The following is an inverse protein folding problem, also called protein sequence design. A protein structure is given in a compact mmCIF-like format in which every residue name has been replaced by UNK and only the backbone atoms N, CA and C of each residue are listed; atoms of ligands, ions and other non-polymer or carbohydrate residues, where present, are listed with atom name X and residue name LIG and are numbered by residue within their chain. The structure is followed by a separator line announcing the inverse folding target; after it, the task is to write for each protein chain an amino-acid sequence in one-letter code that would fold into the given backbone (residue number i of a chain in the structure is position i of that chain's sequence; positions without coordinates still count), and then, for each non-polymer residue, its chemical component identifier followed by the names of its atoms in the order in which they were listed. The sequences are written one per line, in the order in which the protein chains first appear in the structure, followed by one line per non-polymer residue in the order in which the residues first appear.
data_IF_606202751712
#
_entry.id   IF_606202751712
#
_cell.length_a   1.000
_cell.length_b   1.000
_cell.length_c   1.000
_cell.angle_alpha   90.00
_cell.angle_beta   90.00
_cell.angle_gamma   90.00
#
_symmetry.space_group_name_H-M   'P 1'
#
loop_
_entity.id
_entity.type
_entity.pdbx_description
1 polymer ?
#
# COMPACT_ATOMS: atom_id res chain seq x y z
N UNK A 1 -30.99 31.55 -18.91
CA UNK A 1 -29.81 31.21 -19.09
C UNK A 1 -29.16 30.36 -18.29
N UNK A 2 -29.59 28.75 -18.69
CA UNK A 2 -29.66 27.77 -17.62
C UNK A 2 -28.38 27.29 -17.42
N UNK A 3 -27.47 27.52 -16.11
CA UNK A 3 -26.05 27.21 -16.82
C UNK A 3 -26.30 25.45 -15.80
N UNK A 4 -26.64 24.39 -17.13
CA UNK A 4 -26.22 22.79 -16.64
C UNK A 4 -25.11 22.60 -15.98
N UNK A 5 -25.03 22.36 -14.79
CA UNK A 5 -23.72 21.26 -14.02
C UNK A 5 -24.08 20.10 -14.93
N UNK A 6 -23.47 19.96 -15.89
CA UNK A 6 -22.84 18.32 -16.11
C UNK A 6 -21.83 17.63 -14.82
N UNK A 7 -23.05 16.96 -13.82
CA UNK A 7 -22.06 16.30 -12.57
C UNK A 7 -22.63 14.54 -13.14
N UNK A 8 -22.07 13.96 -14.42
CA UNK A 8 -22.13 12.51 -14.49
C UNK A 8 -21.30 11.98 -13.46
N UNK A 9 -21.57 11.01 -12.73
CA UNK A 9 -21.11 9.96 -12.10
C UNK A 9 -19.67 9.77 -12.72
N UNK A 10 -18.57 9.73 -12.27
CA UNK A 10 -17.41 9.40 -12.38
C UNK A 10 -17.20 7.96 -12.72
N UNK A 11 -17.47 6.91 -14.02
CA UNK A 11 -17.26 6.13 -13.68
C UNK A 11 -15.85 5.24 -13.52
N UNK A 12 -16.09 4.67 -12.42
CA UNK A 12 -15.34 3.86 -12.64
C UNK A 12 -14.04 2.61 -13.42
N UNK A 13 -13.18 3.54 -13.93
CA UNK A 13 -12.23 3.07 -14.95
C UNK A 13 -12.51 1.34 -15.26
N UNK A 14 -12.67 1.07 -15.83
CA UNK A 14 -13.13 -0.66 -16.51
C UNK A 14 -11.31 -1.41 -15.67
N UNK A 15 -11.24 -1.67 -14.22
CA UNK A 15 -9.88 -2.26 -13.99
C UNK A 15 -9.76 -3.58 -13.74
N UNK A 16 -9.34 -4.92 -14.51
CA UNK A 16 -9.38 -5.78 -13.71
C UNK A 16 -7.98 -6.27 -12.91
N UNK A 17 -8.33 -7.38 -12.39
CA UNK A 17 -7.04 -7.28 -11.23
C UNK A 17 -6.89 -8.92 -11.54
N UNK A 18 -5.62 -8.93 -12.32
CA UNK A 18 -5.02 -10.76 -13.19
C UNK A 18 -3.78 -10.92 -12.07
N UNK A 19 -2.92 -12.32 -12.34
CA UNK A 19 -1.60 -12.47 -11.77
C UNK A 19 -1.22 -11.84 -12.12
N UNK A 20 0.35 -11.16 -11.57
CA UNK A 20 1.85 -10.95 -12.39
C UNK A 20 2.08 -11.91 -13.10
N UNK A 21 2.83 -11.42 -14.22
CA UNK A 21 3.85 -12.50 -14.76
C UNK A 21 4.85 -11.18 -15.63
N UNK A 22 6.13 -12.03 -16.15
CA UNK A 22 6.87 -11.40 -16.08
C UNK A 22 7.45 -10.39 -17.17
N UNK A 23 6.24 -10.28 -17.80
CA UNK A 23 6.11 -9.07 -18.59
C UNK A 23 5.64 -7.67 -18.45
N UNK A 24 5.44 -8.18 -16.98
CA UNK A 24 4.89 -6.70 -16.24
C UNK A 24 5.95 -6.19 -15.30
N UNK A 25 7.34 -6.49 -15.23
CA UNK A 25 8.58 -6.20 -14.56
C UNK A 25 8.87 -5.24 -14.57
N UNK A 26 8.65 -4.21 -15.42
CA UNK A 26 8.80 -2.83 -15.78
C UNK A 26 7.98 -2.03 -15.72
N UNK A 27 6.94 -2.24 -15.67
CA UNK A 27 5.74 -1.57 -14.87
C UNK A 27 5.43 -1.51 -13.30
N UNK A 28 6.07 -2.93 -12.66
CA UNK A 28 5.92 -2.57 -11.50
C UNK A 28 7.23 -2.49 -10.92
N UNK A 29 7.94 -2.74 -11.50
CA UNK A 29 9.46 -1.70 -11.03
C UNK A 29 9.18 0.04 -10.97
N UNK A 30 8.01 0.49 -12.12
CA UNK A 30 7.93 1.98 -12.19
C UNK A 30 7.12 2.14 -10.97
N UNK A 31 5.89 1.37 -10.51
CA UNK A 31 5.16 1.44 -9.45
C UNK A 31 5.88 1.51 -8.24
N UNK A 32 7.10 0.54 -7.90
CA UNK A 32 7.70 0.63 -6.85
C UNK A 32 8.42 2.52 -6.42
N UNK A 33 9.03 2.71 -8.10
CA UNK A 33 9.75 3.89 -7.86
C UNK A 33 8.66 5.17 -7.28
N UNK A 34 7.38 5.18 -7.90
CA UNK A 34 6.24 6.01 -7.53
C UNK A 34 5.70 5.70 -6.10
N UNK A 35 6.08 4.58 -5.69
CA UNK A 35 5.68 4.32 -4.41
C UNK A 35 6.78 4.76 -2.68
N UNK A 36 8.01 4.81 -3.58
CA UNK A 36 9.04 5.30 -2.77
C UNK A 36 9.23 7.03 -2.66
N UNK A 37 8.68 7.52 -4.05
CA UNK A 37 8.84 8.97 -4.50
C UNK A 37 7.26 9.36 -3.45
N UNK A 38 6.66 8.39 -3.10
CA UNK A 38 5.10 9.11 -2.16
C UNK A 38 6.20 9.01 -0.74
N UNK A 39 6.35 8.09 -0.10
CA UNK A 39 7.08 7.67 1.31
C UNK A 39 8.66 8.97 1.45
N UNK A 40 9.43 9.46 0.32
CA UNK A 40 10.11 10.54 0.47
C UNK A 40 9.57 11.99 0.64
N UNK A 41 7.88 12.16 -0.08
CA UNK A 41 7.56 13.35 0.59
C UNK A 41 6.61 13.19 1.79
N UNK A 42 6.24 12.42 2.11
CA UNK A 42 5.67 12.04 4.04
C UNK A 42 6.23 12.03 4.41
N UNK A 43 7.65 11.28 4.63
CA UNK A 43 8.63 11.34 5.51
C UNK A 43 9.78 13.08 5.63
N UNK A 44 9.73 13.73 3.90
CA UNK A 44 10.75 14.74 4.19
C UNK A 44 11.90 14.35 4.00
N UNK A 45 12.31 13.27 3.63
CA UNK A 45 13.59 12.37 3.56
C UNK A 45 13.59 11.81 2.03
N UNK A 46 14.33 12.58 1.18
CA UNK A 46 14.95 12.15 -0.29
C UNK A 46 15.82 10.74 0.00
N UNK A 47 16.31 10.32 0.77
CA UNK A 47 17.68 9.20 0.96
C UNK A 47 16.71 7.67 0.88
N UNK A 48 15.21 8.10 1.27
CA UNK A 48 14.33 6.59 1.46
C UNK A 48 14.76 5.77 -0.04
N UNK A 49 14.94 4.87 -0.31
CA UNK A 49 15.08 3.87 -1.38
C UNK A 49 16.10 4.09 -2.35
N UNK A 50 17.09 4.69 -1.44
CA UNK A 50 18.73 5.05 -2.23
C UNK A 50 18.92 5.48 -3.60
N UNK A 51 19.91 4.88 -4.38
CA UNK A 51 20.32 6.31 -5.55
C UNK A 51 18.97 5.30 -6.50
N UNK A 52 18.79 4.05 -6.84
CA UNK A 52 17.34 3.63 -7.60
C UNK A 52 16.51 2.01 -6.87
N UNK A 53 15.57 3.39 -6.87
CA UNK A 53 14.65 2.42 -5.49
C UNK A 53 13.36 1.94 -6.55
N UNK A 54 13.55 1.65 -7.31
CA UNK A 54 12.86 0.78 -8.63
C UNK A 54 13.73 -0.96 -7.99
N UNK A 55 14.80 -0.65 -7.47
CA UNK A 55 15.82 -2.70 -7.01
C UNK A 55 14.86 -2.42 -6.06
N UNK A 56 14.03 -2.13 -5.23
CA UNK A 56 13.64 -2.91 -3.96
C UNK A 56 12.10 -3.58 -4.54
N UNK A 57 11.72 -3.66 -5.79
CA UNK A 57 11.21 -4.71 -6.38
C UNK A 57 11.95 -5.88 -6.91
N UNK A 58 13.29 -5.94 -7.00
CA UNK A 58 13.67 -7.02 -7.26
C UNK A 58 13.69 -7.94 -5.73
N UNK A 59 14.19 -7.22 -4.88
CA UNK A 59 14.29 -7.63 -3.43
C UNK A 59 13.13 -8.50 -3.10
N UNK A 60 11.79 -7.45 -3.49
CA UNK A 60 10.26 -8.49 -3.33
C UNK A 60 9.94 -9.40 -3.60
N UNK A 61 11.10 -9.61 -5.61
CA UNK A 61 10.30 -10.89 -5.79
C UNK A 61 11.12 -11.83 -5.62
N UNK A 62 12.58 -11.63 -5.06
CA UNK A 62 13.25 -13.06 -4.00
C UNK A 62 13.11 -13.24 -3.29
N UNK A 63 11.83 -12.97 -2.48
CA UNK A 63 11.76 -13.19 -0.82
C UNK A 63 10.89 -14.54 -1.28
N UNK A 64 11.21 -15.38 -0.16
CA UNK A 64 11.13 -17.12 -0.85
C UNK A 64 9.06 -16.83 0.30
N UNK A 65 9.10 -16.41 1.33
CA UNK A 65 7.73 -16.09 1.75
C UNK A 65 6.53 -15.71 0.94
N UNK A 66 6.93 -15.10 -0.14
CA UNK A 66 6.24 -14.29 -1.13
C UNK A 66 5.26 -15.63 -1.95
N UNK A 67 3.93 -15.47 -1.78
CA UNK A 67 3.02 -16.64 -1.98
C UNK A 67 2.66 -16.50 -3.45
N UNK A 68 2.29 -15.35 -3.60
CA UNK A 68 1.63 -14.94 -4.71
C UNK A 68 2.13 -13.45 -5.04
N UNK A 69 1.58 -12.42 -6.29
CA UNK A 69 1.12 -11.20 -6.60
C UNK A 69 0.37 -10.64 -7.73
N UNK A 70 -0.23 -9.92 -7.77
CA UNK A 70 -1.57 -9.15 -8.26
C UNK A 70 -1.23 -7.67 -9.28
N UNK A 71 -1.05 -7.78 -10.36
CA UNK A 71 -1.25 -6.27 -11.00
C UNK A 71 -2.76 -5.87 -11.20
N UNK A 72 -2.80 -4.68 -11.03
CA UNK A 72 -4.64 -4.18 -11.70
C UNK A 72 -4.43 -3.45 -13.03
N UNK A 73 -4.77 -3.59 -14.05
CA UNK A 73 -4.41 -3.77 -15.10
C UNK A 73 -5.83 -2.85 -15.86
N UNK A 74 -5.64 -2.02 -17.15
CA UNK A 74 -6.11 -0.99 -17.69
C UNK A 74 -6.06 -0.86 -18.56
N UNK A 75 -7.18 -1.54 -19.83
CA UNK A 75 -6.47 -1.57 -21.13
C UNK A 75 -5.64 -2.72 -21.55
N UNK A 76 -4.64 -3.06 -20.79
CA UNK A 76 -3.23 -4.17 -20.94
C UNK A 76 -2.02 -3.26 -20.01
N UNK A 77 -2.86 -1.71 -19.19
CA UNK A 77 -1.76 -0.84 -18.96
C UNK A 77 -1.79 -1.43 -17.10
N UNK A 78 -0.63 -1.74 -16.74
CA UNK A 78 -0.36 -2.24 -15.23
C UNK A 78 -0.19 -0.87 -14.36
N UNK A 79 -1.70 -0.85 -13.59
CA UNK A 79 -1.95 0.31 -12.76
C UNK A 79 -1.68 0.39 -11.17
N UNK A 80 -1.55 -0.56 -10.66
CA UNK A 80 -0.98 -1.13 -9.71
C UNK A 80 -0.79 -2.48 -9.49
N UNK A 81 0.19 -2.81 -8.18
CA UNK A 81 0.41 -3.91 -7.81
C UNK A 81 0.24 -4.02 -6.44
N UNK A 82 -0.28 -5.53 -6.08
CA UNK A 82 -0.31 -6.13 -4.95
C UNK A 82 0.54 -7.69 -4.65
N UNK A 83 0.94 -7.74 -3.33
CA UNK A 83 1.30 -9.37 -3.16
C UNK A 83 0.87 -9.81 -1.56
N UNK A 84 1.17 -11.29 -1.80
CA UNK A 84 0.90 -11.55 -0.41
C UNK A 84 2.04 -13.05 0.23
N UNK A 85 1.96 -12.62 1.11
CA UNK A 85 3.22 -13.48 1.59
C UNK A 85 2.51 -14.25 3.23
N UNK A 86 3.43 -15.32 3.05
CA UNK A 86 2.87 -16.56 4.18
C UNK A 86 3.61 -16.37 5.28
N UNK A 87 2.95 -15.94 6.70
CA UNK A 87 3.44 -15.56 8.03
C UNK A 87 3.05 -16.66 9.14
N UNK A 88 2.71 -18.13 8.46
CA UNK A 88 2.15 -19.13 9.28
C UNK A 88 1.14 -18.81 8.96
N UNK A 89 0.16 -18.38 10.56
CA UNK A 89 -1.59 -18.33 10.39
C UNK A 89 -1.70 -17.16 9.84
N UNK A 90 -0.68 -16.05 9.51
CA UNK A 90 -1.21 -14.84 9.16
C UNK A 90 -0.80 -14.69 7.39
N UNK A 91 -1.44 -14.56 6.55
CA UNK A 91 -1.40 -13.75 5.43
C UNK A 91 -0.94 -11.99 5.71
N UNK A 92 0.54 -11.59 5.06
CA UNK A 92 0.71 -10.43 4.89
C UNK A 92 0.65 -9.60 3.70
N UNK A 93 -0.11 -8.62 3.30
CA UNK A 93 -0.44 -8.04 2.58
C UNK A 93 0.88 -7.07 1.95
N UNK A 94 1.29 -7.13 0.98
CA UNK A 94 2.92 -6.25 0.58
C UNK A 94 3.31 -6.59 -1.19
N UNK A 95 3.26 -5.14 -2.05
CA UNK A 95 2.59 -3.81 -1.25
C UNK A 95 1.05 -3.89 -1.29
N UNK A 96 0.67 -2.43 -1.03
CA UNK A 96 -0.89 -1.81 -2.45
C UNK A 96 0.00 -0.76 -2.32
N UNK A 97 -0.03 -0.82 -4.02
CA UNK A 97 0.42 0.19 -4.76
C UNK A 97 -0.43 0.62 -5.79
N UNK A 98 -0.76 1.91 -6.11
CA UNK A 98 -1.36 2.29 -7.47
C UNK A 98 -1.05 3.76 -7.87
N UNK A 99 -0.76 3.62 -9.22
CA UNK A 99 -0.03 4.81 -9.97
C UNK A 99 -0.63 6.06 -9.45
N UNK A 100 -0.12 6.98 -9.36
CA UNK A 100 -0.67 8.47 -8.80
C UNK A 100 -1.86 9.34 -9.21
N UNK A 101 -2.15 8.57 -11.01
CA UNK A 101 -3.78 9.35 -11.98
C UNK A 101 -4.53 8.70 -11.41
N UNK A 102 -4.64 7.29 -10.60
CA UNK A 102 -6.06 6.22 -10.77
C UNK A 102 -5.44 6.28 -8.90
N UNK A 103 -5.59 6.74 -8.10
CA UNK A 103 -5.52 6.94 -6.90
C UNK A 103 -6.53 7.31 -6.24
N UNK A 104 -7.56 7.17 -5.56
CA UNK A 104 -8.91 7.23 -4.98
C UNK A 104 -10.09 6.82 -6.06
N UNK A 105 -9.46 6.07 -6.69
CA UNK A 105 -11.19 5.65 -8.00
C UNK A 105 -10.88 4.13 -8.07
N UNK A 106 -10.82 3.53 -6.74
CA UNK A 106 -11.06 2.11 -6.05
C UNK A 106 -10.07 1.03 -6.49
N UNK A 107 -9.29 1.23 -7.23
CA UNK A 107 -8.22 0.11 -7.66
C UNK A 107 -7.24 -0.43 -6.43
N UNK A 108 -7.08 0.41 -5.79
CA UNK A 108 -6.28 -0.12 -4.29
C UNK A 108 -7.32 -1.03 -3.39
N UNK A 109 -8.50 -1.02 -3.52
CA UNK A 109 -9.72 -1.97 -3.60
C UNK A 109 -9.65 -3.20 -3.82
N UNK A 110 -10.13 -2.94 -4.83
CA UNK A 110 -10.04 -4.59 -5.94
C UNK A 110 -8.91 -5.14 -6.06
N UNK A 111 -7.27 -4.99 -5.57
CA UNK A 111 -6.52 -5.15 -5.40
C UNK A 111 -6.41 -6.12 -4.14
N UNK A 112 -6.82 -5.16 -2.97
CA UNK A 112 -7.23 -5.86 -1.17
C UNK A 112 -8.06 -6.86 -1.49
N UNK A 113 -9.33 -6.69 -1.94
CA UNK A 113 -9.80 -7.86 -2.14
C UNK A 113 -9.70 -9.28 -2.65
N UNK A 114 -9.34 -9.08 -4.41
CA UNK A 114 -8.15 -9.85 -4.33
C UNK A 114 -7.68 -11.22 -3.87
N UNK A 115 -6.41 -9.95 -3.11
CA UNK A 115 -5.29 -10.68 -1.74
C UNK A 115 -6.46 -11.35 -0.76
N UNK A 116 -7.43 -10.46 -0.08
CA UNK A 116 -8.51 -11.46 1.01
C UNK A 116 -9.16 -12.84 0.59
N UNK A 117 -9.44 -12.68 -0.94
CA UNK A 117 -9.95 -13.87 -1.77
C UNK A 117 -8.77 -14.96 -1.81
N UNK A 118 -8.26 -14.81 -1.87
CA UNK A 118 -6.80 -15.64 -2.24
C UNK A 118 -6.58 -16.00 -0.43
N UNK A 119 -6.45 -15.40 0.72
CA UNK A 119 -5.90 -15.32 1.90
C UNK A 119 -6.88 -16.28 2.11
N UNK A 120 -8.13 -16.60 2.37
CA UNK A 120 -9.13 -17.11 2.80
C UNK A 120 -8.89 -18.85 1.77
N UNK A 121 -8.77 -18.51 0.53
CA UNK A 121 -8.54 -19.72 -0.15
C UNK A 121 -7.24 -20.57 0.22
N UNK A 122 -6.38 -20.27 0.53
CA UNK A 122 -5.56 -20.70 1.21
C UNK A 122 -5.66 -21.02 2.89
N UNK A 123 -6.84 -20.86 3.48
CA UNK A 123 -6.89 -20.94 4.89
C UNK A 123 -6.16 -19.97 6.42
N UNK A 124 -5.82 -18.90 5.63
CA UNK A 124 -5.47 -18.34 6.86
C UNK A 124 -5.82 -17.58 7.78
N UNK A 125 -5.80 -17.53 8.84
CA UNK A 125 -7.06 -16.93 10.27
C UNK A 125 -6.69 -15.34 10.22
N UNK A 126 -6.06 -14.92 9.59
CA UNK A 126 -5.66 -13.55 9.20
C UNK A 126 -5.13 -12.77 8.43
N UNK A 127 -5.49 -11.65 7.92
CA UNK A 127 -4.67 -11.23 6.49
C UNK A 127 -3.89 -9.94 7.23
N UNK A 128 -2.93 -9.61 7.79
CA UNK A 128 -2.14 -7.99 8.03
C UNK A 128 -1.55 -7.34 6.97
N UNK A 129 -1.45 -5.77 7.55
CA UNK A 129 -1.33 -4.92 6.30
C UNK A 129 -0.21 -4.16 7.31
N UNK A 130 1.29 -3.64 6.84
CA UNK A 130 1.81 -2.83 7.67
C UNK A 130 1.71 -1.43 6.85
N UNK A 131 1.09 -0.44 7.29
CA UNK A 131 0.99 0.65 6.33
C UNK A 131 2.31 1.60 7.30
N UNK A 132 2.88 2.17 6.68
CA UNK A 132 3.96 2.93 7.13
C UNK A 132 3.05 4.34 7.86
N UNK A 133 4.08 4.83 9.45
CA UNK A 133 2.85 5.45 10.21
C UNK A 133 2.57 6.72 9.99
N UNK A 134 3.15 7.42 9.25
CA UNK A 134 3.30 8.94 8.36
C UNK A 134 1.84 8.34 7.42
N UNK A 135 1.89 7.44 6.74
CA UNK A 135 0.73 7.50 5.95
C UNK A 135 -0.99 7.33 6.02
N UNK A 136 -1.15 8.75 6.93
CA UNK A 136 -2.49 8.33 7.58
C UNK A 136 -3.17 8.16 6.36
N UNK A 137 -3.15 8.47 4.83
CA UNK A 137 -4.09 8.35 3.88
C UNK A 137 -4.12 7.01 3.35
N UNK A 138 -3.37 5.93 3.63
CA UNK A 138 -2.98 4.67 3.00
C UNK A 138 -3.94 3.87 4.66
N UNK A 139 -3.54 4.29 5.86
CA UNK A 139 -4.07 3.55 7.32
C UNK A 139 -5.68 4.18 7.26
N UNK A 140 -6.21 5.42 6.82
CA UNK A 140 -7.60 5.18 6.73
C UNK A 140 -8.17 4.11 5.54
N UNK A 141 -7.75 3.98 4.51
CA UNK A 141 -8.22 3.37 3.48
C UNK A 141 -8.24 1.88 3.87
N UNK A 142 -7.24 1.52 4.55
CA UNK A 142 -7.64 0.12 4.95
C UNK A 142 -7.87 -0.17 5.93
N UNK A 143 -8.65 0.76 6.95
CA UNK A 143 -9.87 0.68 8.20
C UNK A 143 -10.96 0.43 7.24
N UNK A 144 -10.96 1.33 6.31
CA UNK A 144 -12.15 1.49 5.33
C UNK A 144 -12.61 -0.18 4.94
N UNK A 145 -11.40 -0.89 4.60
CA UNK A 145 -10.94 -2.19 3.89
C UNK A 145 -11.12 -2.88 4.61
N UNK A 146 -11.58 -2.74 6.51
CA UNK A 146 -11.73 -3.81 7.14
C UNK A 146 -10.45 -4.27 7.94
N UNK A 147 -8.99 -3.69 7.94
CA UNK A 147 -8.33 -3.87 8.87
C UNK A 147 -8.69 -3.06 9.78
N UNK A 148 -9.25 -3.53 11.38
CA UNK A 148 -9.45 -2.62 12.03
C UNK A 148 -8.84 -3.09 13.34
N UNK A 149 -8.20 -4.44 13.36
CA UNK A 149 -7.99 -4.99 14.82
C UNK A 149 -6.13 -4.25 14.80
N UNK A 150 -5.65 -3.62 15.65
CA UNK A 150 -4.35 -3.81 15.80
C UNK A 150 -3.81 -5.32 16.23
N UNK A 151 -3.00 -5.31 15.49
CA UNK A 151 -2.09 -6.65 16.10
C UNK A 151 -0.45 -6.96 16.23
N UNK A 152 0.05 -7.59 16.64
CA UNK A 152 1.67 -7.75 17.17
C UNK A 152 2.56 -6.60 18.06
N UNK A 153 3.15 -5.88 17.34
CA UNK A 153 3.92 -5.09 18.22
C UNK A 153 4.10 -3.68 17.99
N UNK A 154 3.85 -2.66 18.90
CA UNK A 154 4.33 -1.45 19.19
C UNK A 154 5.68 -0.80 18.95
N UNK A 155 6.25 -0.19 18.01
CA UNK A 155 7.34 -0.22 18.02
C UNK A 155 7.87 1.32 18.82
N UNK A 156 8.53 1.44 19.92
CA UNK A 156 8.48 3.06 20.75
C UNK A 156 10.34 2.99 20.14
N UNK A 157 10.19 4.36 20.03
CA UNK A 157 11.57 5.17 19.70
C UNK A 157 12.03 6.40 20.99
N UNK A 158 13.32 6.18 20.90
CA UNK A 158 13.52 7.93 21.88
C UNK A 158 14.49 8.52 20.95
N UNK A 159 14.16 9.95 20.60
CA UNK A 159 14.47 10.80 19.87
C UNK A 159 16.28 10.87 20.72
N UNK A 160 17.19 10.29 20.48
CA UNK A 160 18.34 10.81 21.58
C UNK A 160 19.23 11.97 20.13
N UNK A 161 18.97 12.73 19.49
CA UNK A 161 19.13 13.43 19.02
C UNK A 161 18.77 14.61 18.74
N UNK A 162 17.59 14.84 19.51
CA UNK A 162 16.28 15.78 19.74
C UNK A 162 15.82 16.16 18.55
N UNK A 163 15.59 15.46 17.29
CA UNK A 163 15.06 16.00 16.31
C UNK A 163 13.57 16.13 16.14
N UNK A 164 13.22 16.76 17.21
CA UNK A 164 11.86 16.40 17.94
C UNK A 164 11.13 17.54 16.47
N UNK A 165 11.16 18.27 15.84
CA UNK A 165 10.79 18.87 14.54
C UNK A 165 10.72 17.93 12.90
N UNK A 166 11.24 16.49 13.28
CA UNK A 166 10.82 15.59 12.40
C UNK A 166 9.60 14.60 12.84
N UNK A 167 9.21 14.81 14.09
CA UNK A 167 8.03 14.01 14.13
C UNK A 167 6.64 15.13 14.15
N UNK A 168 5.89 14.06 14.16
CA UNK A 168 4.15 14.29 13.81
C UNK A 168 3.50 14.21 14.92
N UNK A 169 2.63 14.81 15.89
CA UNK A 169 1.98 14.41 16.74
C UNK A 169 0.75 14.10 16.59
N UNK A 170 -0.19 13.80 17.15
CA UNK A 170 -1.48 13.45 17.02
C UNK A 170 -1.47 11.75 16.73
N UNK A 171 -0.77 11.32 17.18
CA UNK A 171 -1.07 9.59 17.39
C UNK A 171 -1.58 9.26 19.25
N UNK A 172 -2.89 8.71 19.46
CA UNK A 172 -3.07 8.49 20.58
C UNK A 172 -3.77 6.70 20.63
N UNK A 173 -2.61 5.95 21.59
CA UNK A 173 -2.89 4.85 22.32
C UNK A 173 -3.17 4.37 23.51
N UNK A 174 -3.93 3.64 23.81
CA UNK A 174 -4.40 3.60 25.69
C UNK A 174 -4.48 4.64 26.36
N UNK A 175 -4.70 6.42 26.01
CA UNK A 175 -4.46 7.45 26.87
C UNK A 175 -3.50 8.29 26.78
N UNK A 176 -2.29 7.35 26.01
CA UNK A 176 -0.93 8.61 25.93
C UNK A 176 -0.98 8.86 24.57
N UNK A 177 -0.75 9.73 24.59
CA UNK A 177 -0.21 10.63 23.11
C UNK A 177 1.50 10.27 22.84
N UNK A 178 1.54 9.96 21.78
CA UNK A 178 2.07 9.92 21.10
C UNK A 178 2.71 10.75 19.56
N UNK A 179 4.41 10.75 19.25
CA UNK A 179 4.30 11.12 17.93
C UNK A 179 4.81 10.29 16.89
N UNK A 180 4.50 10.31 15.42
CA UNK A 180 5.15 9.39 14.63
C UNK A 180 5.66 10.22 12.96
#
# INVERSE_FOLDING_TARGET
MESGELTGPVSTPDVGVRDYASADYSACRMLWVELTAHHRRIYEDPSIGGDDPGSAFDDYLAVPERVASWVADLDGWVVGLTGLFDRGACGEVEPVVVTDRLRSRGVGRLLIERVAAEAVARGYEYLAIRPVARNVSAIRRFYDAGFQTLGGHVDLTMDLADRRHRWLEGARLHGLDFRY
#
